data_IF_848209971509
#
_entry.id   IF_848209971509
#
_cell.length_a   1.000
_cell.length_b   1.000
_cell.length_c   1.000
_cell.angle_alpha   90.00
_cell.angle_beta   90.00
_cell.angle_gamma   90.00
#
_symmetry.space_group_name_H-M   'P 1'
#
loop_
_entity.id
_entity.type
_entity.pdbx_description
1 polymer ?
#
# COMPACT_ATOMS: atom_id res chain seq x y z
N UNK A 1 3.40 29.56 20.54
CA UNK A 1 2.61 30.75 21.42
C UNK A 1 1.16 31.07 21.48
N UNK A 2 0.56 29.40 21.31
CA UNK A 2 -0.68 29.42 21.66
C UNK A 2 -0.89 28.06 23.44
N UNK A 3 0.08 27.83 23.23
CA UNK A 3 0.05 26.65 24.77
C UNK A 3 0.72 27.86 26.22
N UNK A 4 0.89 28.97 25.79
CA UNK A 4 1.39 29.86 27.18
C UNK A 4 0.05 30.72 27.62
N UNK A 5 -0.78 30.83 26.90
CA UNK A 5 -2.17 31.53 26.88
C UNK A 5 -3.06 31.14 28.10
N UNK A 6 -2.80 29.63 27.83
CA UNK A 6 -4.10 28.79 29.03
C UNK A 6 -3.80 28.77 30.07
N UNK A 7 -2.32 28.29 30.81
CA UNK A 7 -1.71 28.70 31.58
C UNK A 7 -1.73 29.76 32.66
N UNK A 8 -1.71 31.30 31.48
CA UNK A 8 -2.17 32.26 32.20
C UNK A 8 -3.96 32.15 32.83
N UNK A 9 -4.62 31.89 32.42
CA UNK A 9 -5.92 31.92 32.38
C UNK A 9 -6.42 30.99 33.76
N UNK A 10 -5.70 30.06 33.49
CA UNK A 10 -5.70 28.80 35.19
C UNK A 10 -5.21 29.52 35.91
N UNK A 11 -4.38 30.45 36.00
CA UNK A 11 -3.63 31.01 37.50
C UNK A 11 -4.11 32.11 37.61
N UNK A 12 -4.92 32.98 36.96
CA UNK A 12 -5.43 34.33 37.44
C UNK A 12 -6.98 33.89 37.99
N UNK A 13 -7.30 32.84 38.18
CA UNK A 13 -8.41 32.16 38.54
C UNK A 13 -7.95 31.62 40.27
N UNK A 14 -7.05 31.67 40.25
CA UNK A 14 -6.48 31.22 41.91
C UNK A 14 -5.86 31.98 42.66
N UNK A 15 -5.75 33.64 41.99
CA UNK A 15 -5.08 34.88 42.93
C UNK A 15 -6.16 35.68 43.41
N UNK A 16 -7.65 35.33 43.10
CA UNK A 16 -8.51 35.91 43.77
C UNK A 16 -8.94 35.57 44.97
N UNK A 17 -8.73 34.64 45.86
CA UNK A 17 -8.52 33.88 46.91
C UNK A 17 -7.82 33.92 48.12
N UNK A 18 -7.22 35.37 48.20
CA UNK A 18 -6.41 35.51 49.21
C UNK A 18 -6.33 37.35 50.02
N UNK A 19 -6.92 37.79 51.32
CA UNK A 19 -6.55 38.65 52.00
C UNK A 19 -7.06 40.30 51.15
N UNK A 20 -8.19 40.16 51.57
CA UNK A 20 -8.81 41.46 51.99
C UNK A 20 -8.55 42.03 53.70
N UNK A 21 -7.29 42.71 53.27
CA UNK A 21 -7.05 43.18 55.04
C UNK A 21 -8.30 44.66 54.91
N UNK A 22 -9.34 43.85 56.09
CA UNK A 22 -9.93 45.23 56.93
C UNK A 22 -9.18 46.38 56.81
N UNK A 23 -9.29 47.60 56.82
CA UNK A 23 -9.09 48.12 57.28
C UNK A 23 -9.30 48.49 58.91
N UNK A 24 -8.49 48.72 59.61
CA UNK A 24 -8.84 49.18 61.15
C UNK A 24 -10.38 49.84 61.51
N UNK A 25 -10.92 49.30 62.29
CA UNK A 25 -12.51 49.97 61.79
C UNK A 25 -12.07 51.16 63.78
N UNK A 26 -11.64 52.21 62.86
CA UNK A 26 -11.90 53.60 64.19
C UNK A 26 -13.14 54.11 63.95
N UNK A 27 -14.26 53.44 63.48
CA UNK A 27 -15.59 53.96 63.72
C UNK A 27 -16.75 53.50 63.91
N UNK A 28 -16.61 51.93 64.57
CA UNK A 28 -17.96 51.64 65.14
C UNK A 28 -16.88 50.62 66.24
N UNK A 29 -17.00 51.39 67.47
CA UNK A 29 -16.50 50.59 68.86
C UNK A 29 -17.21 49.75 69.90
N UNK A 30 -17.32 48.40 68.42
CA UNK A 30 -17.73 46.95 69.57
C UNK A 30 -16.81 46.26 68.78
N UNK A 31 -16.57 45.18 69.34
CA UNK A 31 -15.00 44.01 69.67
C UNK A 31 -15.62 43.08 68.64
N UNK A 32 -14.82 41.97 68.12
CA UNK A 32 -15.13 41.08 67.11
C UNK A 32 -16.02 40.01 68.29
N UNK A 33 -16.82 40.05 67.43
CA UNK A 33 -18.36 39.28 68.70
C UNK A 33 -19.39 39.99 68.69
N UNK A 34 -19.17 41.04 68.42
CA UNK A 34 -20.47 42.60 68.77
C UNK A 34 -21.04 42.66 67.19
N UNK A 35 -21.29 42.13 66.32
CA UNK A 35 -21.73 42.42 64.88
C UNK A 35 -22.67 41.44 65.13
N UNK A 36 -24.39 42.00 65.61
CA UNK A 36 -25.41 41.20 65.25
C UNK A 36 -25.92 42.12 64.00
N UNK A 37 -24.98 41.79 62.85
CA UNK A 37 -25.27 41.54 61.50
C UNK A 37 -26.22 40.40 61.82
N UNK A 38 -27.79 40.53 61.34
CA UNK A 38 -28.93 39.82 61.06
C UNK A 38 -28.15 38.87 59.92
N UNK A 39 -27.19 38.13 59.55
CA UNK A 39 -27.01 37.47 58.16
C UNK A 39 -28.02 36.26 58.56
N UNK A 40 -28.97 36.24 57.66
CA UNK A 40 -30.25 35.68 57.70
C UNK A 40 -29.51 34.26 56.89
N UNK A 41 -28.78 32.98 58.10
CA UNK A 41 -28.04 32.32 57.55
C UNK A 41 -28.99 31.10 57.38
N UNK A 42 -30.65 31.05 57.35
CA UNK A 42 -31.24 30.50 56.27
C UNK A 42 -31.35 30.77 55.28
N UNK A 43 -31.52 32.20 54.75
CA UNK A 43 -31.06 32.46 53.01
C UNK A 43 -29.72 32.25 52.59
N UNK A 44 -28.44 32.28 53.24
CA UNK A 44 -27.63 31.80 52.77
C UNK A 44 -27.52 30.38 52.32
N UNK A 45 -28.00 29.36 53.36
CA UNK A 45 -28.29 27.87 53.12
C UNK A 45 -28.86 27.47 52.17
N UNK A 46 -29.92 28.51 51.81
CA UNK A 46 -31.22 28.63 50.66
C UNK A 46 -30.32 28.76 49.31
N UNK A 47 -29.86 29.82 49.08
CA UNK A 47 -28.93 30.27 47.92
C UNK A 47 -27.30 28.99 47.75
N UNK A 48 -27.02 28.88 48.52
CA UNK A 48 -26.17 27.69 48.30
C UNK A 48 -26.56 26.31 47.64
N UNK A 49 -27.63 25.86 48.51
CA UNK A 49 -28.22 24.89 47.83
C UNK A 49 -28.52 25.13 46.35
N UNK A 50 -29.51 26.35 46.18
CA UNK A 50 -30.04 26.84 44.69
C UNK A 50 -28.13 26.54 43.88
N UNK A 51 -27.59 27.19 44.45
CA UNK A 51 -26.32 27.54 43.23
C UNK A 51 -25.48 26.20 43.25
N UNK A 52 -25.44 25.04 44.08
CA UNK A 52 -25.37 23.96 44.19
C UNK A 52 -25.93 23.13 42.94
N UNK A 53 -27.11 23.35 42.64
CA UNK A 53 -28.31 22.15 41.80
C UNK A 53 -28.23 23.55 40.59
N UNK A 54 -27.66 24.27 40.44
CA UNK A 54 -27.48 25.23 39.26
C UNK A 54 -25.97 24.69 38.59
N UNK A 55 -24.84 24.81 39.67
CA UNK A 55 -23.92 24.10 39.04
C UNK A 55 -23.95 22.83 38.62
N UNK A 56 -24.82 21.67 39.54
CA UNK A 56 -24.93 20.33 38.86
C UNK A 56 -25.69 20.23 37.66
N UNK A 57 -26.41 21.23 37.34
CA UNK A 57 -27.22 21.45 35.96
C UNK A 57 -26.67 21.98 35.20
N UNK A 58 -25.58 22.93 35.19
CA UNK A 58 -24.38 23.57 34.22
C UNK A 58 -23.69 22.42 33.88
N UNK A 59 -23.05 21.35 34.98
CA UNK A 59 -22.03 20.70 34.69
C UNK A 59 -22.52 19.19 33.71
N UNK A 60 -23.73 19.17 33.60
CA UNK A 60 -24.74 18.06 33.26
C UNK A 60 -25.18 18.38 31.66
N UNK A 61 -25.31 19.78 31.39
CA UNK A 61 -25.67 20.25 29.87
C UNK A 61 -23.72 20.64 29.35
N UNK A 62 -22.76 20.78 30.16
CA UNK A 62 -21.82 20.66 29.82
C UNK A 62 -21.04 19.35 28.91
N UNK A 63 -21.18 18.24 29.54
CA UNK A 63 -20.99 16.51 29.53
C UNK A 63 -22.13 16.47 28.44
N UNK A 64 -22.88 16.83 28.01
CA UNK A 64 -23.89 16.50 26.73
C UNK A 64 -23.69 17.38 25.39
N UNK A 65 -22.74 18.77 26.24
CA UNK A 65 -22.36 19.74 24.82
C UNK A 65 -21.24 18.88 24.26
N UNK A 66 -20.34 18.68 25.27
CA UNK A 66 -19.23 17.84 24.57
C UNK A 66 -19.39 16.25 23.97
N UNK A 67 -20.23 15.34 24.25
CA UNK A 67 -21.02 14.64 23.83
C UNK A 67 -21.19 15.14 22.28
N UNK A 68 -22.03 16.10 22.10
CA UNK A 68 -22.73 16.49 20.55
C UNK A 68 -21.66 16.90 19.99
N UNK A 69 -20.35 17.67 20.51
CA UNK A 69 -19.38 17.83 19.68
C UNK A 69 -18.57 17.11 19.14
N UNK A 70 -18.36 16.05 20.23
CA UNK A 70 -17.66 14.76 19.63
C UNK A 70 -18.35 14.16 18.50
N UNK A 71 -19.19 13.72 18.42
CA UNK A 71 -20.39 13.07 17.52
C UNK A 71 -20.57 14.12 16.34
N UNK A 72 -20.44 15.32 16.37
CA UNK A 72 -20.36 16.40 14.95
C UNK A 72 -19.32 16.73 14.31
N UNK A 73 -18.18 16.28 15.38
CA UNK A 73 -16.64 16.50 15.16
C UNK A 73 -16.53 14.91 13.63
N UNK A 74 -16.59 13.85 14.51
CA UNK A 74 -16.90 12.26 13.58
C UNK A 74 -17.55 12.36 12.36
N UNK A 75 -18.95 13.40 12.58
CA UNK A 75 -19.64 13.33 11.49
C UNK A 75 -18.94 14.10 10.36
N UNK A 76 -18.45 15.20 10.96
CA UNK A 76 -17.85 15.96 9.79
C UNK A 76 -16.55 15.51 9.31
N UNK A 77 -15.32 14.32 9.95
CA UNK A 77 -14.88 14.18 9.25
C UNK A 77 -15.22 13.28 8.11
N UNK A 78 -16.38 12.11 8.02
CA UNK A 78 -16.74 11.27 7.54
C UNK A 78 -17.34 12.02 5.98
N UNK A 79 -18.37 13.18 6.29
CA UNK A 79 -18.55 14.39 5.52
C UNK A 79 -17.06 14.25 4.26
N UNK A 80 -16.17 15.18 4.83
CA UNK A 80 -15.05 15.37 4.30
C UNK A 80 -14.65 13.75 3.77
N UNK A 81 -14.59 12.96 4.17
CA UNK A 81 -13.69 11.94 3.37
C UNK A 81 -14.52 11.34 2.37
N UNK A 82 -15.96 11.14 2.61
CA UNK A 82 -16.87 10.58 1.43
C UNK A 82 -16.76 11.97 0.33
N UNK A 83 -16.48 13.30 0.74
CA UNK A 83 -16.27 13.84 -0.81
C UNK A 83 -14.99 13.85 -1.43
N UNK A 84 -13.66 13.49 -0.34
CA UNK A 84 -12.82 13.34 -1.00
C UNK A 84 -12.71 11.76 -1.56
N UNK A 85 -13.60 10.80 -1.40
CA UNK A 85 -13.54 9.85 -2.07
C UNK A 85 -14.26 9.56 -4.02
N UNK A 86 -15.29 10.91 -3.20
CA UNK A 86 -16.46 11.33 -4.37
C UNK A 86 -15.27 11.83 -5.45
N UNK A 87 -14.66 12.75 -4.61
CA UNK A 87 -13.45 13.91 -5.65
C UNK A 87 -12.32 13.23 -6.89
N UNK A 88 -12.42 11.41 -5.89
CA UNK A 88 -10.62 10.53 -6.31
C UNK A 88 -11.51 9.86 -7.83
N UNK A 89 -13.25 9.33 -7.36
CA UNK A 89 -13.74 8.92 -8.68
C UNK A 89 -14.08 9.55 -9.84
N UNK A 90 -14.63 10.99 -9.79
CA UNK A 90 -14.98 11.98 -10.58
C UNK A 90 -13.65 12.15 -11.29
N UNK A 91 -12.48 12.22 -10.82
CA UNK A 91 -10.90 12.10 -11.49
C UNK A 91 -10.75 11.16 -12.23
N UNK A 92 -11.18 9.66 -11.76
CA UNK A 92 -10.79 8.29 -12.45
C UNK A 92 -11.57 8.70 -13.70
N UNK A 93 -13.06 9.47 -13.53
CA UNK A 93 -13.70 9.42 -14.91
C UNK A 93 -13.06 10.16 -15.90
N UNK A 94 -12.78 11.88 -15.57
CA UNK A 94 -12.62 13.30 -16.38
C UNK A 94 -11.10 12.92 -16.43
N UNK A 95 -10.06 12.34 -15.49
CA UNK A 95 -8.61 12.50 -16.51
C UNK A 95 -8.29 11.91 -16.96
N UNK A 96 -7.12 12.17 -18.41
CA UNK A 96 -6.48 11.84 -19.09
C UNK A 96 -5.03 11.16 -18.41
N UNK A 97 -4.68 11.87 -17.35
CA UNK A 97 -3.55 11.64 -16.48
C UNK A 97 -3.96 9.72 -15.44
N UNK A 98 -2.42 9.49 -14.95
CA UNK A 98 -3.07 8.43 -14.06
C UNK A 98 -3.67 9.12 -13.15
N UNK A 99 -4.62 8.23 -12.76
CA UNK A 99 -6.08 8.69 -11.78
C UNK A 99 -5.26 8.94 -10.61
N UNK A 100 -5.76 9.34 -9.59
CA UNK A 100 -5.49 8.84 -7.49
C UNK A 100 -6.61 8.24 -7.16
N UNK A 101 -6.41 7.10 -6.21
CA UNK A 101 -7.41 6.60 -5.51
C UNK A 101 -7.58 6.70 -4.15
N UNK A 102 -8.54 6.73 -3.95
CA UNK A 102 -8.57 7.04 -2.30
C UNK A 102 -9.74 6.12 -1.58
N UNK A 103 -10.19 5.24 -0.83
CA UNK A 103 -10.78 5.02 0.38
C UNK A 103 -10.87 4.76 1.99
N UNK A 104 -11.72 5.25 2.47
CA UNK A 104 -11.94 4.79 3.95
C UNK A 104 -12.06 3.42 3.96
N UNK A 105 -12.29 2.63 3.65
CA UNK A 105 -12.66 1.11 3.64
C UNK A 105 -11.28 0.28 3.30
N UNK A 106 -10.09 0.58 4.23
CA UNK A 106 -8.76 0.02 4.18
C UNK A 106 -8.75 -2.01 3.99
N UNK A 107 -9.74 -2.61 4.28
CA UNK A 107 -10.11 -3.83 4.51
C UNK A 107 -10.16 -4.44 2.40
N UNK A 108 -9.52 -5.39 2.80
CA UNK A 108 -8.90 -5.89 1.20
C UNK A 108 -10.67 -5.68 0.39
N UNK A 109 -11.90 -5.89 1.14
CA UNK A 109 -13.67 -6.53 0.45
C UNK A 109 -13.55 -4.95 0.44
N UNK A 110 -13.58 -3.63 1.46
CA UNK A 110 -13.67 -2.44 0.74
C UNK A 110 -13.17 -1.90 -0.52
N UNK A 111 -11.49 -2.08 -0.46
CA UNK A 111 -10.85 -2.16 -1.75
C UNK A 111 -11.37 -2.38 -2.52
N UNK A 112 -11.42 -3.80 -2.59
CA UNK A 112 -12.41 -4.34 -4.06
C UNK A 112 -13.32 -4.10 -4.67
N UNK A 113 -14.36 -3.52 -3.54
CA UNK A 113 -15.51 -2.81 -3.84
C UNK A 113 -15.30 -1.37 -4.38
N UNK A 114 -14.86 -0.63 -3.75
CA UNK A 114 -13.89 0.77 -3.98
C UNK A 114 -13.56 0.60 -5.57
N UNK A 115 -12.60 -0.20 -5.84
CA UNK A 115 -12.20 -0.58 -7.60
C UNK A 115 -13.18 -0.56 -8.45
N UNK A 116 -14.07 -1.66 -7.79
CA UNK A 116 -15.24 -2.19 -8.83
C UNK A 116 -16.44 -1.20 -9.38
N UNK A 117 -16.59 -0.56 -8.13
CA UNK A 117 -17.39 0.61 -8.36
C UNK A 117 -17.01 1.70 -8.86
N UNK A 118 -15.41 1.70 -9.57
CA UNK A 118 -14.91 3.00 -9.93
C UNK A 118 -14.76 2.30 -11.30
N UNK A 119 -14.28 0.75 -11.47
CA UNK A 119 -14.60 0.83 -13.28
C UNK A 119 -16.02 0.75 -13.62
N UNK A 120 -17.15 0.59 -13.25
CA UNK A 120 -18.35 0.30 -13.16
C UNK A 120 -18.75 2.05 -13.57
N UNK A 121 -17.97 3.00 -13.37
CA UNK A 121 -18.41 4.71 -13.54
C UNK A 121 -17.74 4.94 -15.21
N UNK A 122 -16.89 3.61 -15.83
CA UNK A 122 -15.94 3.93 -16.97
C UNK A 122 -16.20 2.84 -17.52
N UNK A 123 -17.33 2.05 -17.78
CA UNK A 123 -17.25 0.62 -18.50
C UNK A 123 -18.17 1.25 -19.80
N UNK A 124 -18.21 2.16 -19.87
CA UNK A 124 -18.71 3.03 -21.36
C UNK A 124 -17.27 3.65 -22.00
N UNK A 125 -16.55 3.61 -21.62
CA UNK A 125 -15.05 4.37 -22.28
C UNK A 125 -14.19 3.18 -22.67
N UNK A 126 -13.31 4.42 -23.20
CA UNK A 126 -12.03 3.09 -23.51
C UNK A 126 -11.03 2.91 -22.22
N UNK A 127 -11.45 3.60 -20.93
CA UNK A 127 -10.37 3.54 -20.04
C UNK A 127 -10.89 2.25 -19.16
N UNK A 128 -9.92 1.79 -18.03
CA UNK A 128 -10.52 0.53 -17.38
C UNK A 128 -9.82 0.02 -16.39
N UNK A 129 -10.61 -0.47 -15.11
CA UNK A 129 -9.35 -0.71 -13.83
C UNK A 129 -9.76 -2.58 -14.18
N UNK A 130 -8.65 -3.30 -13.80
CA UNK A 130 -8.78 -4.49 -14.13
C UNK A 130 -7.72 -5.08 -12.47
N UNK A 131 -8.94 -6.26 -12.25
CA UNK A 131 -7.99 -6.65 -11.38
C UNK A 131 -7.39 -8.10 -11.29
N UNK A 132 -5.89 -7.84 -11.03
CA UNK A 132 -4.98 -8.92 -11.30
C UNK A 132 -5.63 -10.27 -9.64
N UNK A 133 -5.12 -9.37 -9.06
CA UNK A 133 -4.64 -10.32 -7.10
C UNK A 133 -5.87 -9.85 -6.63
N UNK A 134 -6.38 -9.93 -5.46
CA UNK A 134 -7.55 -9.98 -4.72
C UNK A 134 -7.18 -10.73 -2.90
N UNK A 135 -6.06 -11.18 -3.04
CA UNK A 135 -5.82 -12.10 -1.57
C UNK A 135 -4.43 -11.64 -1.25
N UNK A 136 -4.57 -10.86 0.33
CA UNK A 136 -3.20 -10.62 0.69
C UNK A 136 -3.20 -8.70 0.30
N UNK A 137 -2.48 -8.69 -0.14
CA UNK A 137 -2.66 -7.22 -1.26
C UNK A 137 -3.23 -7.58 -2.79
N UNK A 138 -3.98 -6.15 -2.72
CA UNK A 138 -4.82 -6.02 -4.17
C UNK A 138 -3.63 -5.90 -4.67
N UNK A 139 -3.66 -6.09 -5.93
CA UNK A 139 -3.08 -6.02 -7.28
C UNK A 139 -4.15 -5.51 -8.87
N UNK A 140 -3.81 -4.69 -9.30
CA UNK A 140 -4.66 -4.09 -10.20
C UNK A 140 -3.92 -3.33 -11.21
N UNK A 141 -4.37 -3.24 -12.48
CA UNK A 141 -4.16 -2.49 -13.54
C UNK A 141 -5.37 -1.12 -14.00
N UNK A 142 -4.56 -0.07 -14.53
CA UNK A 142 -5.52 0.74 -14.95
C UNK A 142 -5.65 0.65 -16.50
N UNK A 143 -6.55 1.19 -17.36
CA UNK A 143 -6.44 1.05 -18.79
C UNK A 143 -6.75 2.48 -19.36
N UNK A 144 -6.22 2.56 -20.39
CA UNK A 144 -6.57 3.80 -21.21
C UNK A 144 -5.99 4.98 -20.25
N UNK A 145 -4.81 5.03 -19.65
CA UNK A 145 -4.81 6.43 -18.72
C UNK A 145 -3.12 6.09 -18.77
N UNK A 146 -2.25 8.17 -18.49
CA UNK A 146 -1.43 8.64 -18.96
C UNK A 146 -1.10 8.45 -20.22
N UNK A 147 0.48 8.67 -20.56
CA UNK A 147 1.12 8.41 -21.73
C UNK A 147 1.28 6.83 -21.53
N UNK A 148 1.77 5.78 -20.68
CA UNK A 148 2.47 4.47 -20.63
C UNK A 148 0.44 3.74 -20.85
N UNK A 149 -0.08 4.57 -20.96
CA UNK A 149 -1.68 3.32 -21.30
C UNK A 149 -2.49 2.69 -20.49
N UNK A 150 -1.19 1.90 -19.77
CA UNK A 150 -1.81 0.96 -18.44
C UNK A 150 -0.95 1.13 -17.76
N UNK A 151 -0.78 0.39 -16.42
CA UNK A 151 0.00 0.67 -15.01
C UNK A 151 -0.22 0.09 -13.86
N UNK A 152 0.27 -0.44 -13.60
CA UNK A 152 0.12 -1.84 -11.96
C UNK A 152 0.07 -0.87 -10.71
N UNK A 153 -0.67 -1.24 -9.96
CA UNK A 153 -0.88 -0.64 -8.73
C UNK A 153 -0.96 -1.86 -7.69
N UNK A 154 -0.61 -2.06 -6.26
CA UNK A 154 -0.06 -2.92 -5.57
C UNK A 154 -1.26 -1.91 -4.47
N UNK A 155 -2.01 -2.27 -3.78
CA UNK A 155 -2.73 -1.77 -2.28
C UNK A 155 -2.77 -2.69 -1.56
N UNK A 156 -2.29 -2.25 -0.41
CA UNK A 156 -2.64 -3.34 0.90
C UNK A 156 -3.57 -2.57 1.97
N UNK A 157 -4.19 -3.80 2.50
CA UNK A 157 -4.90 -3.44 3.50
C UNK A 157 -4.24 -2.33 4.73
N UNK A 158 -5.23 -1.64 5.26
CA UNK A 158 -5.12 -0.74 6.24
C UNK A 158 -4.25 0.65 5.63
N UNK A 159 -4.08 0.38 4.17
CA UNK A 159 -3.44 1.98 3.48
C UNK A 159 -4.66 2.68 3.07
N UNK A 160 -4.93 4.16 2.87
CA UNK A 160 -5.74 4.60 2.47
C UNK A 160 -6.06 4.65 0.49
N UNK A 161 -4.51 4.99 -0.01
CA UNK A 161 -3.95 4.96 -1.13
C UNK A 161 -3.69 3.70 -1.84
N UNK A 162 -3.34 3.11 -3.01
CA UNK A 162 -2.68 2.50 -3.37
C UNK A 162 -0.91 2.59 -3.94
N UNK A 163 -0.10 1.89 -4.33
CA UNK A 163 1.09 2.38 -4.60
C UNK A 163 1.34 2.22 -6.17
N UNK A 164 1.39 3.12 -7.15
CA UNK A 164 1.91 2.94 -8.30
C UNK A 164 3.33 2.27 -8.61
N UNK A 165 3.70 0.74 -9.15
CA UNK A 165 4.89 0.00 -9.54
C UNK A 165 5.47 0.91 -11.11
N UNK A 166 7.08 1.46 -10.13
CA UNK A 166 7.62 2.76 -11.26
C UNK A 166 7.88 1.60 -12.16
N UNK A 167 7.82 1.50 -13.35
CA UNK A 167 8.09 0.50 -14.75
C UNK A 167 7.07 -0.60 -15.19
N UNK A 168 6.46 -0.78 -13.96
CA UNK A 168 5.33 -1.96 -14.16
C UNK A 168 3.73 -1.24 -15.05
N UNK A 169 4.45 -0.92 -16.58
CA UNK A 169 3.57 -0.27 -17.36
C UNK A 169 3.43 -1.16 -18.71
N UNK A 170 1.95 -1.03 -19.13
CA UNK A 170 2.15 -1.57 -20.77
C UNK A 170 1.80 -0.46 -21.68
N UNK A 171 2.33 -1.01 -23.16
CA UNK A 171 1.98 0.03 -24.25
C UNK A 171 0.85 -0.53 -24.38
N UNK A 172 0.36 0.15 -25.80
CA UNK A 172 -1.65 -0.72 -26.47
C UNK A 172 -1.93 -1.97 -26.33
N UNK A 173 -0.69 -2.57 -26.75
CA UNK A 173 -0.83 -4.00 -26.83
C UNK A 173 0.04 -5.25 -25.78
N UNK A 174 0.29 -4.89 -24.86
CA UNK A 174 0.61 -4.73 -23.71
C UNK A 174 0.03 -6.24 -23.33
N UNK A 175 0.20 -7.15 -22.55
CA UNK A 175 -0.25 -7.91 -21.72
C UNK A 175 0.54 -8.08 -20.52
N UNK A 176 0.20 -9.35 -19.95
CA UNK A 176 0.92 -9.75 -18.72
C UNK A 176 0.38 -11.58 -18.23
N UNK A 177 1.55 -12.19 -18.08
CA UNK A 177 1.17 -13.66 -17.81
C UNK A 177 1.76 -13.72 -15.92
N UNK A 178 0.82 -15.02 -15.18
CA UNK A 178 1.85 -15.14 -14.22
C UNK A 178 3.57 -15.90 -14.60
N UNK A 179 4.08 -15.74 -13.77
CA UNK A 179 5.69 -16.37 -13.71
C UNK A 179 5.51 -16.99 -12.57
N UNK A 180 5.07 -17.80 -12.28
CA UNK A 180 5.04 -18.58 -10.71
C UNK A 180 4.24 -17.44 -9.76
N UNK A 181 5.24 -16.61 -8.67
CA UNK A 181 4.82 -15.64 -7.81
C UNK A 181 4.63 -14.33 -8.45
N UNK A 182 5.52 -14.02 -9.51
CA UNK A 182 5.61 -12.92 -10.04
C UNK A 182 4.89 -12.86 -11.14
N UNK A 183 4.78 -11.62 -11.84
CA UNK A 183 3.86 -10.89 -12.73
C UNK A 183 5.14 -10.63 -14.00
N UNK A 184 4.84 -11.53 -15.20
CA UNK A 184 5.53 -10.79 -16.46
C UNK A 184 5.10 -10.19 -17.56
N UNK A 185 5.52 -8.55 -17.74
CA UNK A 185 4.53 -8.13 -18.43
C UNK A 185 5.24 -8.16 -19.93
N UNK A 186 4.26 -7.86 -20.56
CA UNK A 186 4.91 -7.99 -22.28
C UNK A 186 4.64 -6.93 -23.04
N UNK A 187 5.47 -6.34 -23.49
CA UNK A 187 5.64 -5.22 -24.32
C UNK A 187 5.89 -5.06 -25.30
N UNK A 188 5.53 -4.87 -26.88
CA UNK A 188 6.22 -4.83 -28.09
C UNK A 188 7.83 -5.10 -28.16
N UNK A 189 7.57 -6.73 -27.97
CA UNK A 189 9.13 -7.29 -27.84
C UNK A 189 10.15 -7.26 -26.86
N UNK A 190 9.89 -6.91 -25.93
CA UNK A 190 10.23 -6.20 -24.50
C UNK A 190 9.68 -7.12 -23.35
N UNK A 191 10.63 -7.95 -22.22
CA UNK A 191 9.80 -8.37 -21.18
C UNK A 191 9.81 -7.46 -20.00
N UNK A 192 9.14 -7.76 -18.64
CA UNK A 192 9.64 -6.97 -17.74
C UNK A 192 8.70 -8.20 -16.59
N UNK A 193 9.36 -8.15 -15.10
CA UNK A 193 9.44 -9.10 -14.37
C UNK A 193 9.01 -8.64 -12.80
N UNK A 194 7.50 -8.45 -12.59
CA UNK A 194 7.58 -7.70 -11.81
C UNK A 194 6.88 -8.77 -10.19
N UNK A 195 8.06 -8.03 -9.18
CA UNK A 195 8.18 -8.68 -7.74
C UNK A 195 6.93 -8.09 -7.30
N UNK A 196 5.84 -8.54 -6.92
CA UNK A 196 4.85 -8.06 -6.21
C UNK A 196 4.84 -8.02 -4.56
N UNK A 197 5.87 -9.04 -4.17
CA UNK A 197 6.15 -9.11 -2.62
C UNK A 197 7.05 -7.51 -2.42
N UNK A 198 7.99 -7.68 -3.37
CA UNK A 198 9.52 -6.47 -3.09
C UNK A 198 9.13 -5.21 -4.05
N UNK A 199 7.71 -4.96 -4.52
CA UNK A 199 6.65 -3.76 -4.95
C UNK A 199 7.80 -3.15 -6.25
N UNK A 200 9.02 -4.24 -6.90
CA UNK A 200 9.17 -3.34 -7.81
C UNK A 200 9.63 -4.31 -9.39
N UNK A 201 10.03 -3.32 -10.14
CA UNK A 201 10.20 -4.71 -11.56
C UNK A 201 11.69 -4.94 -11.15
N UNK A 202 12.17 -6.18 -11.11
CA UNK A 202 13.43 -6.94 -10.95
C UNK A 202 14.06 -7.50 -12.25
N UNK A 203 13.36 -7.67 -13.27
CA UNK A 203 13.85 -8.27 -14.58
C UNK A 203 13.00 -7.56 -15.79
N UNK A 204 14.46 -7.83 -16.58
CA UNK A 204 14.03 -6.75 -17.83
C UNK A 204 14.84 -8.00 -18.77
N UNK A 205 14.25 -8.12 -19.91
CA UNK A 205 14.77 -8.75 -21.42
C UNK A 205 13.72 -8.69 -22.31
N UNK A 206 14.38 -8.88 -23.93
CA UNK A 206 14.17 -8.78 -25.21
C UNK A 206 13.17 -10.38 -25.09
N UNK A 207 11.81 -10.47 -25.89
CA UNK A 207 10.75 -10.73 -26.38
C UNK A 207 11.36 -12.99 -26.71
N UNK A 208 11.85 -13.97 -25.93
CA UNK A 208 12.39 -14.95 -26.68
C UNK A 208 11.56 -15.63 -27.22
N UNK A 209 11.89 -16.56 -27.97
CA UNK A 209 11.21 -17.49 -28.79
C UNK A 209 10.57 -18.53 -28.19
N UNK A 210 10.91 -18.98 -27.22
CA UNK A 210 10.27 -20.11 -26.00
C UNK A 210 11.04 -19.53 -24.30
N UNK A 211 9.92 -19.52 -23.46
CA UNK A 211 10.55 -19.28 -22.15
C UNK A 211 10.25 -20.41 -21.42
N UNK A 212 10.23 -21.14 -20.24
CA UNK A 212 9.93 -21.38 -18.89
C UNK A 212 10.98 -21.33 -17.69
N UNK A 213 9.87 -21.26 -16.73
CA UNK A 213 10.83 -20.83 -15.54
C UNK A 213 10.95 -22.52 -15.08
N UNK A 214 12.37 -22.33 -14.19
CA UNK A 214 13.03 -23.43 -13.90
C UNK A 214 12.70 -23.42 -12.36
N UNK A 215 11.91 -24.69 -12.04
CA UNK A 215 10.88 -24.81 -10.65
C UNK A 215 11.46 -24.48 -9.32
N UNK A 216 11.02 -23.74 -8.68
CA UNK A 216 11.62 -23.25 -6.97
C UNK A 216 12.86 -21.93 -7.01
N UNK A 217 12.84 -21.42 -8.62
CA UNK A 217 14.10 -20.37 -8.67
C UNK A 217 13.69 -19.67 -9.33
N UNK A 218 14.72 -18.53 -9.95
CA UNK A 218 14.75 -17.01 -10.07
C UNK A 218 15.14 -16.93 -11.62
N UNK A 219 15.13 -18.08 -12.06
CA UNK A 219 15.51 -18.51 -13.68
C UNK A 219 14.60 -19.11 -13.93
N UNK A 220 14.72 -18.45 -15.60
CA UNK A 220 14.13 -18.93 -16.87
C UNK A 220 14.87 -19.41 -17.99
N UNK A 221 14.71 -20.34 -18.42
CA UNK A 221 15.12 -20.95 -19.63
C UNK A 221 14.78 -20.30 -21.00
N UNK A 222 15.49 -19.90 -21.65
CA UNK A 222 15.12 -18.97 -22.74
C UNK A 222 15.59 -19.81 -23.83
N UNK A 223 14.81 -19.35 -24.89
CA UNK A 223 15.68 -19.43 -26.46
C UNK A 223 15.18 -18.23 -27.13
N UNK A 224 16.61 -18.03 -27.70
CA UNK A 224 16.73 -16.36 -28.12
C UNK A 224 16.25 -16.38 -29.69
N UNK A 225 16.00 -15.54 -29.85
CA UNK A 225 16.46 -15.47 -31.71
C UNK A 225 17.34 -16.00 -32.54
N UNK A 226 18.60 -15.95 -31.81
CA UNK A 226 19.76 -16.64 -32.60
C UNK A 226 19.80 -18.13 -32.78
N UNK A 227 19.04 -18.89 -31.53
CA UNK A 227 18.52 -20.31 -31.47
C UNK A 227 19.89 -20.77 -30.32
N UNK A 228 19.90 -19.79 -29.46
CA UNK A 228 20.84 -19.97 -28.19
C UNK A 228 19.60 -20.26 -27.20
N UNK A 229 20.47 -21.50 -26.21
CA UNK A 229 19.25 -21.25 -25.15
C UNK A 229 20.35 -21.03 -23.96
N UNK A 230 19.55 -20.03 -23.17
CA UNK A 230 20.17 -18.80 -22.29
C UNK A 230 19.41 -19.34 -21.07
N UNK A 231 19.75 -19.31 -19.60
CA UNK A 231 19.57 -19.31 -18.35
C UNK A 231 19.67 -17.91 -17.54
N UNK A 232 18.35 -17.26 -17.23
CA UNK A 232 18.09 -15.59 -16.94
C UNK A 232 17.76 -15.86 -16.01
N UNK A 233 18.52 -15.29 -14.76
CA UNK A 233 17.92 -14.92 -13.52
C UNK A 233 17.71 -13.35 -13.77
N UNK A 234 16.30 -13.49 -13.14
CA UNK A 234 15.48 -11.94 -13.31
C UNK A 234 15.67 -11.52 -11.75
N UNK A 235 16.59 -11.62 -10.98
CA UNK A 235 16.61 -11.43 -9.61
C UNK A 235 17.98 -10.65 -9.90
N UNK A 236 19.23 -11.47 -10.41
CA UNK A 236 20.67 -11.13 -10.03
C UNK A 236 20.86 -10.52 -11.12
N UNK A 237 20.17 -10.60 -12.10
CA UNK A 237 19.98 -9.78 -13.64
C UNK A 237 21.64 -10.59 -14.01
N UNK A 238 21.93 -11.93 -13.88
CA UNK A 238 22.64 -12.74 -14.37
C UNK A 238 22.19 -13.39 -15.63
N UNK A 239 23.09 -13.50 -17.01
CA UNK A 239 22.70 -14.65 -17.89
C UNK A 239 23.73 -15.70 -17.98
N UNK A 240 23.85 -16.84 -18.60
CA UNK A 240 24.24 -18.08 -18.91
C UNK A 240 23.63 -18.68 -19.97
N UNK A 241 25.25 -19.15 -20.72
CA UNK A 241 24.35 -19.45 -21.87
C UNK A 241 24.73 -21.26 -22.04
N UNK A 242 23.73 -21.88 -22.55
CA UNK A 242 23.88 -23.32 -22.55
C UNK A 242 24.56 -23.82 -23.84
N UNK A 243 25.91 -24.47 -23.48
CA UNK A 243 27.48 -24.99 -24.64
C UNK A 243 26.25 -25.81 -25.09
N UNK A 244 25.68 -25.70 -26.39
CA UNK A 244 24.75 -26.99 -27.22
C UNK A 244 24.72 -26.61 -28.72
N UNK A 245 25.37 -27.70 -29.23
CA UNK A 245 25.04 -27.33 -31.02
C UNK A 245 23.36 -26.74 -31.41
N UNK A 246 23.78 -25.72 -31.38
CA UNK A 246 22.29 -24.85 -31.73
C UNK A 246 22.19 -25.40 -33.39
N UNK A 247 23.08 -25.79 -33.83
CA UNK A 247 22.40 -26.44 -35.42
C UNK A 247 21.55 -27.50 -34.93
N UNK A 248 21.65 -28.26 -34.50
CA UNK A 248 21.03 -29.65 -34.21
C UNK A 248 19.88 -29.65 -32.80
N UNK A 249 19.85 -28.75 -32.25
CA UNK A 249 18.86 -28.79 -31.31
C UNK A 249 18.33 -27.13 -31.30
N UNK A 250 16.80 -27.26 -31.11
CA UNK A 250 16.22 -26.04 -31.46
C UNK A 250 14.79 -25.98 -31.01
N UNK A 251 14.63 -26.81 -30.00
CA UNK A 251 13.38 -26.67 -28.96
C UNK A 251 13.86 -26.90 -27.66
N UNK A 252 13.16 -26.88 -26.45
CA UNK A 252 13.04 -27.36 -24.88
C UNK A 252 12.00 -28.08 -24.47
N UNK A 253 12.10 -28.79 -23.44
CA UNK A 253 10.81 -28.50 -22.99
C UNK A 253 11.38 -28.99 -21.11
N UNK A 254 10.81 -28.37 -20.85
CA UNK A 254 11.18 -28.74 -18.73
C UNK A 254 9.94 -29.74 -18.90
N UNK A 255 10.82 -30.63 -17.86
CA UNK A 255 10.15 -31.65 -17.02
C UNK A 255 10.56 -31.96 -15.43
N UNK A 256 9.48 -32.51 -15.16
CA UNK A 256 9.99 -32.46 -13.55
C UNK A 256 11.18 -32.59 -12.70
N UNK A 257 12.18 -33.43 -13.27
CA UNK A 257 13.56 -33.66 -13.12
C UNK A 257 14.75 -32.98 -14.05
N UNK A 258 14.56 -32.85 -15.23
CA UNK A 258 14.69 -32.34 -16.32
C UNK A 258 14.83 -31.96 -17.80
N UNK A 259 15.51 -30.68 -18.36
CA UNK A 259 15.23 -30.22 -19.35
C UNK A 259 15.56 -31.20 -20.76
N UNK A 260 14.66 -31.81 -21.77
CA UNK A 260 14.71 -32.21 -23.12
C UNK A 260 15.14 -31.42 -24.21
N UNK A 261 16.03 -31.10 -24.68
CA UNK A 261 16.24 -30.64 -25.66
C UNK A 261 16.39 -31.71 -26.38
N UNK A 262 15.79 -30.56 -28.10
CA UNK A 262 15.19 -31.88 -28.98
C UNK A 262 15.56 -30.34 -30.44
N UNK A 263 15.49 -31.69 -31.44
CA UNK A 263 15.59 -31.00 -33.27
C UNK A 263 15.67 -31.64 -33.85
N UNK A 264 16.46 -31.45 -35.18
CA UNK A 264 16.24 -31.91 -36.36
C UNK A 264 17.13 -31.75 -37.06
N UNK A 265 18.63 -33.31 -37.26
CA UNK A 265 19.61 -32.85 -38.37
C UNK A 265 19.73 -33.62 -39.57
N UNK A 266 19.64 -32.96 -40.33
CA UNK A 266 19.77 -33.89 -41.81
C UNK A 266 20.92 -33.73 -42.46
N UNK A 267 21.72 -35.21 -42.81
CA UNK A 267 22.71 -35.44 -43.12
C UNK A 267 22.75 -36.42 -44.16
N UNK A 268 23.16 -36.38 -45.68
CA UNK A 268 22.95 -36.93 -46.76
C UNK A 268 21.82 -37.08 -47.09
N UNK A 269 20.20 -36.61 -46.89
CA UNK A 269 19.28 -35.95 -47.22
C UNK A 269 18.23 -37.27 -46.64
N UNK A 270 18.68 -37.75 -45.85
CA UNK A 270 18.64 -38.61 -44.38
C UNK A 270 18.05 -37.52 -43.14
N UNK A 271 17.00 -37.37 -42.97
CA UNK A 271 16.55 -36.25 -41.25
C UNK A 271 16.91 -37.44 -40.17
N UNK A 272 17.23 -36.73 -39.16
CA UNK A 272 17.69 -37.75 -37.69
C UNK A 272 16.39 -36.73 -36.78
N UNK A 273 16.28 -37.29 -35.92
CA UNK A 273 15.68 -36.92 -34.87
C UNK A 273 16.37 -36.46 -33.60
N UNK A 274 17.16 -35.29 -33.14
CA UNK A 274 18.15 -35.46 -31.85
C UNK A 274 17.50 -35.09 -30.90
N UNK A 275 18.00 -35.49 -29.39
CA UNK A 275 17.48 -35.73 -28.12
C UNK A 275 18.58 -35.65 -27.48
N UNK A 276 18.65 -34.83 -26.32
CA UNK A 276 19.76 -34.37 -25.28
C UNK A 276 19.04 -33.91 -23.73
N UNK A 277 19.63 -35.18 -23.01
CA UNK A 277 18.21 -35.02 -21.55
C UNK A 277 19.43 -34.39 -20.72
N UNK A 278 19.53 -33.24 -19.82
CA UNK A 278 20.05 -32.41 -18.95
C UNK A 278 19.33 -32.50 -17.68
N UNK A 279 19.52 -33.37 -16.69
CA UNK A 279 18.67 -33.14 -15.45
C UNK A 279 19.39 -32.04 -14.71
N UNK A 280 17.94 -31.45 -14.09
CA UNK A 280 17.49 -30.36 -13.63
C UNK A 280 19.14 -30.12 -12.56
N UNK A 281 19.08 -31.21 -11.41
CA UNK A 281 19.96 -30.57 -10.26
C UNK A 281 21.36 -30.01 -10.72
N UNK A 282 21.89 -31.34 -12.14
CA UNK A 282 23.01 -31.00 -12.72
C UNK A 282 23.43 -29.84 -13.38
N UNK A 283 22.22 -29.37 -13.85
CA UNK A 283 22.19 -27.70 -14.22
C UNK A 283 22.44 -26.75 -13.59
N UNK A 284 21.64 -27.01 -12.50
CA UNK A 284 21.69 -25.99 -11.43
C UNK A 284 23.37 -25.94 -10.37
N UNK A 285 23.95 -27.18 -10.41
CA UNK A 285 25.20 -27.17 -9.97
C UNK A 285 25.93 -26.64 -10.91
N UNK A 286 26.16 -26.82 -12.22
CA UNK A 286 27.02 -26.52 -13.27
C UNK A 286 26.84 -24.62 -13.48
N UNK A 287 25.50 -24.65 -13.36
CA UNK A 287 25.58 -23.39 -14.04
C UNK A 287 25.45 -22.06 -12.19
N UNK A 288 25.83 -22.65 -11.77
CA UNK A 288 25.45 -22.05 -9.83
C UNK A 288 23.94 -21.66 -9.41
N UNK A 289 22.86 -22.22 -10.11
CA UNK A 289 21.59 -21.62 -10.06
C UNK A 289 21.16 -22.11 -8.81
N UNK A 290 20.87 -20.67 -8.29
CA UNK A 290 20.42 -20.39 -7.07
C UNK A 290 18.74 -20.84 -6.54
N UNK A 291 18.41 -21.08 -5.34
CA UNK A 291 17.08 -21.57 -5.27
C UNK A 291 16.07 -20.70 -4.47
N UNK A 292 14.94 -20.12 -5.03
CA UNK A 292 14.34 -19.04 -4.96
C UNK A 292 14.23 -18.46 -3.43
N UNK A 293 14.42 -19.55 -2.43
CA UNK A 293 14.44 -19.68 -0.78
C UNK A 293 15.47 -19.20 -0.17
N UNK A 294 16.63 -19.82 -0.84
CA UNK A 294 17.94 -19.39 -0.63
C UNK A 294 18.32 -17.84 -0.97
N UNK A 295 17.58 -17.20 -1.86
CA UNK A 295 17.95 -15.93 -2.20
C UNK A 295 17.87 -14.52 -1.24
N UNK A 296 16.07 -15.41 -0.42
CA UNK A 296 16.16 -14.05 -0.12
C UNK A 296 16.37 -13.95 1.71
N UNK A 297 17.90 -14.58 2.11
CA UNK A 297 18.14 -14.66 2.81
C UNK A 297 19.26 -14.22 2.71
N UNK A 298 19.73 -13.71 2.04
CA UNK A 298 21.27 -12.95 1.58
C UNK A 298 21.31 -11.37 1.83
N UNK A 299 19.87 -10.79 2.05
CA UNK A 299 20.07 -9.39 1.60
C UNK A 299 19.70 -8.90 3.52
N UNK A 300 20.02 -9.18 4.11
CA UNK A 300 19.35 -8.73 5.96
C UNK A 300 20.75 -8.51 6.89
N UNK A 301 21.67 -9.07 6.46
CA UNK A 301 23.08 -9.61 7.64
C UNK A 301 24.16 -8.35 6.91
N UNK A 302 24.25 -7.03 6.52
CA UNK A 302 25.18 -6.55 6.43
C UNK A 302 24.37 -4.83 5.94
N UNK A 303 24.06 -4.40 6.92
CA UNK A 303 23.94 -3.16 7.60
C UNK A 303 23.82 -3.01 9.14
N UNK A 304 24.93 -3.22 9.93
CA UNK A 304 24.95 -2.53 11.44
C UNK A 304 26.72 -3.32 11.77
N UNK A 305 27.62 -2.60 10.99
CA UNK A 305 28.93 -2.32 11.92
C UNK A 305 29.52 -1.46 10.80
N UNK A 306 29.40 -0.21 10.94
CA UNK A 306 30.97 1.04 11.64
C UNK A 306 30.08 2.09 11.41
#
# INVERSE_FOLDING_TARGET
MRSSILIVVVSTLLLAVGCTRLPASDETGLGPGEYEGIVNTGEIKKENLSLKDELEKTKAKLEELEEEYLSLAKSNENIIFKLEEAESKLKIVESEDIPKFNTESTDINGIVSYLKDSSRLIDKSTKGIELIKSHGSVVFRTIGYGDEHSQIFIWNEGENEPMLIEGASFDNEGSYEWLDKYILIKNDGKNKVLDIEKKRITGFFDEPLKMQLLKDTTTVLLKDKDNKFVLYDFINDTNKQINLDNNKYTDFNLQEDFVLFTGTYTENGVEYEMRATFALDKMMEMYEIQRADEVGTASSDTEDTL
#
